data_IF_690783865375
#
_entry.id   IF_690783865375
#
_cell.length_a   1.000
_cell.length_b   1.000
_cell.length_c   1.000
_cell.angle_alpha   90.00
_cell.angle_beta   90.00
_cell.angle_gamma   90.00
#
_symmetry.space_group_name_H-M   'P 1'
#
loop_
_entity.id
_entity.type
_entity.pdbx_description
1 polymer ?
#
# COMPACT_ATOMS: atom_id res chain seq x y z
N UNK A 1 -58.50 -8.53 -15.23
CA UNK A 1 -58.13 -7.78 -15.28
C UNK A 1 -57.00 -8.60 -16.41
N UNK A 2 -57.35 -8.31 -18.10
CA UNK A 2 -56.49 -9.00 -19.11
C UNK A 2 -55.41 -7.86 -19.34
N UNK A 3 -53.92 -8.11 -18.53
CA UNK A 3 -53.06 -6.79 -18.92
C UNK A 3 -52.40 -8.02 -20.31
N UNK A 4 -52.59 -7.30 -21.57
CA UNK A 4 -52.07 -8.01 -22.77
C UNK A 4 -50.60 -7.62 -22.74
N UNK A 5 -49.39 -8.57 -22.94
CA UNK A 5 -47.82 -8.24 -22.86
C UNK A 5 -47.72 -7.68 -24.03
N UNK A 6 -47.32 -6.65 -23.19
CA UNK A 6 -46.97 -5.23 -24.50
C UNK A 6 -45.28 -4.99 -24.75
N UNK A 7 -44.80 -5.82 -25.79
CA UNK A 7 -43.74 -6.18 -26.01
C UNK A 7 -43.26 -5.17 -27.15
N UNK A 8 -42.14 -3.83 -26.58
CA UNK A 8 -41.84 -3.34 -27.54
C UNK A 8 -40.34 -3.57 -27.81
N UNK A 9 -39.39 -4.01 -29.13
CA UNK A 9 -38.28 -4.27 -29.08
C UNK A 9 -37.71 -2.93 -29.64
N UNK A 10 -36.30 -2.65 -29.15
CA UNK A 10 -35.42 -1.52 -28.73
C UNK A 10 -34.44 -2.31 -29.41
N UNK A 11 -33.25 -1.53 -30.54
CA UNK A 11 -32.19 -2.14 -30.94
C UNK A 11 -31.31 -1.11 -30.16
N UNK A 12 -30.30 -1.30 -29.55
CA UNK A 12 -28.98 -0.27 -29.12
C UNK A 12 -28.11 -0.62 -29.16
N UNK A 13 -27.19 0.15 -29.72
CA UNK A 13 -25.52 -0.21 -29.45
C UNK A 13 -25.16 -0.22 -28.22
N UNK A 14 -24.05 -1.53 -27.51
CA UNK A 14 -23.15 -1.91 -26.57
C UNK A 14 -22.35 -0.92 -26.53
N UNK A 15 -22.04 -0.10 -25.34
CA UNK A 15 -21.22 1.36 -25.16
C UNK A 15 -19.92 0.23 -24.66
N UNK A 16 -20.27 -0.79 -23.63
CA UNK A 16 -19.12 -1.54 -22.88
C UNK A 16 -20.22 -2.98 -22.09
N UNK A 17 -19.24 -3.52 -21.52
CA UNK A 17 -19.69 -4.39 -21.16
C UNK A 17 -18.67 -4.52 -19.61
N UNK A 18 -19.44 -4.38 -18.72
CA UNK A 18 -18.86 -4.33 -17.11
C UNK A 18 -18.79 -5.63 -16.94
N UNK A 19 -17.25 -5.74 -16.07
CA UNK A 19 -16.86 -6.85 -15.89
C UNK A 19 -17.80 -7.81 -14.59
N UNK A 20 -17.64 -9.16 -14.67
CA UNK A 20 -18.79 -10.03 -13.93
C UNK A 20 -18.56 -9.73 -12.60
N UNK A 21 -16.78 -9.67 -12.00
CA UNK A 21 -17.27 -9.50 -10.95
C UNK A 21 -17.58 -8.41 -10.19
N UNK A 22 -18.05 -7.23 -10.84
CA UNK A 22 -18.26 -5.97 -10.70
C UNK A 22 -19.71 -5.62 -9.95
N UNK A 23 -20.34 -6.84 -10.75
CA UNK A 23 -21.84 -6.65 -10.14
C UNK A 23 -22.25 -8.49 -10.03
N UNK A 24 -22.88 -8.87 -8.93
CA UNK A 24 -23.30 -10.19 -8.76
C UNK A 24 -25.01 -10.64 -9.69
N UNK A 25 -25.58 -9.63 -9.78
CA UNK A 25 -26.52 -8.78 -10.82
C UNK A 25 -26.46 -8.96 -12.51
N UNK A 26 -27.12 -10.15 -12.84
CA UNK A 26 -27.39 -9.60 -14.33
C UNK A 26 -28.40 -8.07 -14.59
N UNK A 27 -27.54 -7.24 -14.92
CA UNK A 27 -27.95 -5.94 -15.02
C UNK A 27 -27.20 -5.38 -16.25
N UNK A 28 -28.37 -4.21 -17.01
CA UNK A 28 -28.13 -3.40 -17.99
C UNK A 28 -27.85 -1.87 -17.45
N UNK A 29 -26.55 -1.06 -17.66
CA UNK A 29 -26.92 0.45 -17.37
C UNK A 29 -27.36 0.81 -18.50
N UNK A 30 -28.68 1.45 -19.08
CA UNK A 30 -29.08 2.31 -19.97
C UNK A 30 -28.90 3.66 -19.62
N UNK A 31 -29.25 5.00 -20.32
CA UNK A 31 -29.14 6.04 -20.29
C UNK A 31 -30.51 6.37 -19.82
N UNK A 32 -30.43 6.94 -18.84
CA UNK A 32 -31.48 7.72 -17.62
C UNK A 32 -32.93 7.71 -18.38
N UNK A 33 -32.81 8.48 -19.39
CA UNK A 33 -34.20 9.20 -20.10
C UNK A 33 -34.89 7.63 -20.73
N UNK A 34 -34.27 6.92 -21.21
CA UNK A 34 -34.51 5.46 -21.68
C UNK A 34 -35.52 4.88 -20.48
N UNK A 35 -34.57 4.54 -19.59
CA UNK A 35 -35.07 3.74 -18.20
C UNK A 35 -36.21 4.65 -18.03
N UNK A 36 -36.42 5.64 -18.08
CA UNK A 36 -37.57 6.30 -17.16
C UNK A 36 -38.76 6.27 -18.33
N UNK A 37 -38.53 6.02 -19.96
CA UNK A 37 -39.39 5.81 -20.83
C UNK A 37 -39.74 4.41 -20.42
N UNK A 38 -39.03 3.81 -20.19
CA UNK A 38 -39.30 2.37 -20.45
C UNK A 38 -40.39 1.74 -18.96
N UNK A 39 -40.26 2.54 -17.55
CA UNK A 39 -40.53 2.21 -16.64
C UNK A 39 -42.42 3.15 -17.14
N UNK A 40 -42.26 4.13 -17.57
CA UNK A 40 -44.03 5.13 -17.60
C UNK A 40 -44.64 4.10 -18.85
N UNK A 41 -43.63 3.64 -19.98
CA UNK A 41 -44.62 2.07 -20.98
C UNK A 41 -44.44 1.09 -20.08
N UNK A 42 -44.41 0.62 -19.11
CA UNK A 42 -44.91 -0.47 -17.92
C UNK A 42 -45.47 -0.19 -17.53
N UNK A 43 -45.69 0.88 -16.90
CA UNK A 43 -46.68 1.23 -15.57
C UNK A 43 -48.02 1.85 -15.97
N UNK A 44 -48.22 2.90 -16.98
CA UNK A 44 -49.05 3.48 -17.47
C UNK A 44 -49.62 2.69 -18.41
N UNK A 45 -50.76 2.08 -18.06
CA UNK A 45 -51.78 1.56 -19.45
C UNK A 45 -51.99 2.09 -20.70
N UNK A 46 -52.20 3.40 -20.21
CA UNK A 46 -52.42 4.45 -21.24
C UNK A 46 -51.66 4.58 -22.39
N UNK A 47 -50.18 4.37 -22.11
CA UNK A 47 -49.54 4.26 -23.36
C UNK A 47 -49.47 3.28 -24.33
N UNK A 48 -48.78 3.49 -25.51
CA UNK A 48 -49.09 2.54 -26.29
C UNK A 48 -47.79 2.51 -26.93
N UNK A 49 -46.96 3.48 -27.05
CA UNK A 49 -46.13 3.54 -27.97
C UNK A 49 -44.87 4.38 -27.21
N UNK A 50 -43.36 3.65 -26.76
CA UNK A 50 -42.55 4.05 -26.47
C UNK A 50 -41.64 5.72 -26.48
N UNK A 51 -42.24 5.84 -27.58
CA UNK A 51 -42.04 7.36 -27.81
C UNK A 51 -42.89 8.50 -27.71
N UNK A 52 -44.34 8.20 -26.83
CA UNK A 52 -45.67 8.63 -26.21
C UNK A 52 -44.57 8.70 -24.87
N UNK A 53 -44.33 7.52 -24.00
CA UNK A 53 -42.94 7.49 -23.40
C UNK A 53 -42.77 8.38 -22.83
N UNK A 54 -41.38 8.46 -23.98
CA UNK A 54 -40.38 9.29 -23.91
C UNK A 54 -40.29 11.00 -23.73
N UNK A 55 -41.46 11.26 -24.47
CA UNK A 55 -42.41 12.47 -24.57
C UNK A 55 -42.44 12.84 -23.26
N UNK A 56 -43.23 12.04 -22.47
CA UNK A 56 -43.99 11.70 -21.30
C UNK A 56 -42.78 12.37 -20.28
N UNK A 57 -41.68 11.14 -20.07
CA UNK A 57 -40.75 11.20 -19.40
C UNK A 57 -40.23 12.57 -19.38
N UNK A 58 -39.51 12.98 -20.87
CA UNK A 58 -39.23 14.57 -20.55
C UNK A 58 -39.78 15.67 -20.03
N UNK A 59 -40.79 15.28 -19.84
CA UNK A 59 -41.88 16.68 -19.07
C UNK A 59 -41.90 16.13 -17.70
N UNK A 60 -41.68 14.97 -17.20
CA UNK A 60 -42.33 14.69 -15.46
C UNK A 60 -40.46 14.36 -14.90
N UNK A 61 -39.58 14.40 -15.73
CA UNK A 61 -38.43 15.03 -15.16
C UNK A 61 -37.52 14.93 -13.63
N UNK A 62 -38.66 16.58 -13.58
CA UNK A 62 -37.83 17.31 -12.58
C UNK A 62 -38.47 17.09 -11.25
N UNK A 63 -40.02 16.51 -11.52
CA UNK A 63 -41.18 16.17 -10.67
C UNK A 63 -41.08 14.95 -9.84
N UNK A 64 -39.99 13.86 -10.34
CA UNK A 64 -39.63 12.79 -9.99
C UNK A 64 -39.14 12.34 -8.63
N UNK A 65 -39.85 11.85 -7.72
CA UNK A 65 -38.59 11.40 -6.25
C UNK A 65 -38.46 9.79 -6.62
N UNK A 66 -36.99 9.95 -6.46
CA UNK A 66 -36.47 8.55 -6.57
C UNK A 66 -36.24 8.21 -5.13
N UNK A 67 -36.51 6.82 -5.10
CA UNK A 67 -36.44 5.78 -3.95
C UNK A 67 -35.65 5.59 -3.06
N UNK A 68 -33.86 5.79 -3.86
CA UNK A 68 -32.72 6.01 -3.04
C UNK A 68 -31.72 6.47 -4.54
N UNK A 69 -30.96 6.94 -3.38
CA UNK A 69 -29.21 7.06 -3.97
C UNK A 69 -28.34 6.07 -3.97
N UNK A 70 -27.02 6.04 -4.88
CA UNK A 70 -26.07 5.50 -4.77
C UNK A 70 -24.70 6.79 -4.80
N UNK A 71 -24.18 6.46 -3.04
CA UNK A 71 -22.89 7.73 -3.52
C UNK A 71 -21.31 6.67 -2.84
N UNK A 72 -20.55 6.71 -3.75
CA UNK A 72 -19.39 6.46 -3.41
C UNK A 72 -18.38 7.25 -2.71
N UNK A 73 -17.57 6.36 -1.87
CA UNK A 73 -16.63 7.18 -0.80
C UNK A 73 -15.51 7.35 -1.64
N UNK A 74 -14.33 7.82 -1.39
CA UNK A 74 -13.22 7.95 -2.04
C UNK A 74 -12.08 6.28 -1.83
N UNK A 75 -12.03 6.55 -0.38
CA UNK A 75 -11.49 5.02 0.51
C UNK A 75 -12.77 4.15 0.98
N UNK A 76 -12.24 3.02 1.28
CA UNK A 76 -12.94 1.55 1.97
C UNK A 76 -13.02 2.63 3.37
N UNK A 77 -12.20 3.66 3.62
CA UNK A 77 -11.71 3.96 5.40
C UNK A 77 -12.93 5.08 5.41
N UNK A 78 -13.13 6.00 4.31
CA UNK A 78 -13.83 6.73 4.50
C UNK A 78 -15.51 6.98 4.51
N UNK A 79 -16.08 5.61 4.32
CA UNK A 79 -17.55 5.40 4.23
C UNK A 79 -17.92 5.08 5.41
N UNK A 80 -17.68 5.62 6.56
CA UNK A 80 -17.89 6.13 7.89
C UNK A 80 -18.31 7.01 8.06
N UNK A 81 -17.05 7.74 7.34
CA UNK A 81 -17.31 9.75 7.80
C UNK A 81 -18.58 10.19 6.50
N UNK A 82 -18.57 9.46 5.52
CA UNK A 82 -19.88 9.54 4.45
C UNK A 82 -21.68 9.28 4.55
N UNK A 83 -20.83 7.80 5.55
CA UNK A 83 -22.00 7.69 6.31
C UNK A 83 -23.19 8.29 7.89
N UNK A 84 -21.48 9.10 8.28
CA UNK A 84 -21.98 9.33 10.05
C UNK A 84 -22.84 11.21 9.12
N UNK A 85 -22.31 11.93 7.66
CA UNK A 85 -22.49 12.64 7.03
C UNK A 85 -23.71 12.81 6.76
N UNK A 86 -24.66 11.46 6.00
CA UNK A 86 -25.74 11.17 5.71
C UNK A 86 -26.68 11.23 6.82
N UNK A 87 -26.42 10.43 8.20
CA UNK A 87 -27.27 10.31 9.04
C UNK A 87 -27.59 11.73 10.35
N UNK A 88 -26.30 12.37 9.85
CA UNK A 88 -26.70 13.99 10.63
C UNK A 88 -27.69 14.75 9.48
N UNK A 89 -27.55 14.34 8.62
CA UNK A 89 -28.86 14.79 7.53
C UNK A 89 -30.42 14.30 7.18
N UNK A 90 -30.34 13.37 8.55
CA UNK A 90 -31.39 12.43 8.48
C UNK A 90 -31.64 11.29 7.41
N UNK A 91 -30.79 11.24 6.54
CA UNK A 91 -30.56 10.04 5.37
C UNK A 91 -30.33 8.74 5.82
N UNK A 92 -31.38 7.99 5.93
CA UNK A 92 -31.15 6.79 5.99
C UNK A 92 -29.98 5.67 5.30
N UNK A 93 -28.99 5.38 5.23
CA UNK A 93 -28.37 4.64 4.46
C UNK A 93 -28.48 2.85 4.84
N UNK A 94 -28.54 2.15 3.47
CA UNK A 94 -28.90 0.70 3.93
C UNK A 94 -27.59 0.73 2.87
N UNK A 95 -26.84 -0.39 3.48
CA UNK A 95 -25.25 -0.87 3.30
C UNK A 95 -24.68 -2.24 3.98
N UNK A 96 -23.55 -2.59 3.45
CA UNK A 96 -23.00 -4.15 4.75
C UNK A 96 -21.96 -3.30 5.28
N UNK A 97 -22.26 -2.44 6.12
CA UNK A 97 -21.19 -1.98 7.04
C UNK A 97 -20.83 -2.97 8.42
N UNK A 98 -20.75 -3.51 8.61
CA UNK A 98 -20.71 -4.81 9.38
C UNK A 98 -19.19 -5.65 8.52
N UNK A 99 -19.70 -5.89 7.46
CA UNK A 99 -18.76 -6.65 6.58
C UNK A 99 -17.36 -5.46 6.26
N UNK A 100 -17.64 -4.33 6.00
CA UNK A 100 -16.75 -3.00 5.68
C UNK A 100 -15.59 -3.14 7.19
N UNK A 101 -16.39 -2.89 8.29
CA UNK A 101 -15.69 -3.52 9.70
C UNK A 101 -15.21 -4.19 9.52
N UNK A 102 -15.45 -5.36 9.45
CA UNK A 102 -14.47 -6.59 9.69
C UNK A 102 -13.32 -6.18 8.58
N UNK A 103 -13.61 -6.36 7.44
CA UNK A 103 -12.25 -6.23 6.16
C UNK A 103 -11.15 -4.68 7.12
N UNK A 104 -11.64 -3.82 7.40
CA UNK A 104 -11.29 -2.84 7.76
C UNK A 104 -10.17 -3.37 9.20
N UNK A 105 -10.26 -3.87 9.98
CA UNK A 105 -10.25 -4.54 10.84
C UNK A 105 -9.06 -5.61 10.99
N UNK A 106 -9.39 -6.45 9.62
CA UNK A 106 -8.29 -7.96 9.64
C UNK A 106 -7.64 -6.73 8.98
N UNK A 107 -7.26 -5.35 7.88
CA UNK A 107 -6.29 -4.66 7.07
C UNK A 107 -5.39 -4.44 8.41
N UNK A 108 -5.96 -3.49 9.61
CA UNK A 108 -5.04 -2.46 10.53
C UNK A 108 -4.48 -3.86 10.94
N UNK A 109 -5.00 -5.32 11.08
CA UNK A 109 -4.37 -6.42 12.13
C UNK A 109 -2.76 -6.95 11.52
N UNK A 110 -3.56 -7.10 9.89
CA UNK A 110 -2.65 -7.59 9.17
C UNK A 110 -1.24 -6.88 9.36
N UNK A 111 -1.58 -5.25 8.98
CA UNK A 111 -0.54 -3.54 8.82
C UNK A 111 0.22 -3.84 10.02
N UNK A 112 -0.35 -4.09 11.37
CA UNK A 112 0.33 -3.85 12.40
C UNK A 112 1.41 -5.14 12.88
N UNK A 113 0.91 -6.74 12.51
CA UNK A 113 1.97 -7.95 12.22
C UNK A 113 2.80 -7.35 11.56
N UNK A 114 2.58 -6.95 9.96
CA UNK A 114 3.81 -6.75 9.31
C UNK A 114 4.54 -5.46 9.64
N UNK A 115 3.95 -4.59 10.30
CA UNK A 115 5.25 -3.43 11.61
C UNK A 115 5.89 -4.16 12.24
N UNK A 116 5.29 -4.72 12.97
CA UNK A 116 6.27 -5.10 14.25
C UNK A 116 7.42 -6.35 13.51
N UNK A 117 6.93 -6.87 12.67
CA UNK A 117 8.02 -7.85 11.78
C UNK A 117 9.28 -7.22 11.25
N UNK A 118 9.09 -5.87 10.56
CA UNK A 118 9.87 -5.00 10.43
C UNK A 118 10.65 -3.96 11.41
N UNK A 119 10.15 -3.49 12.49
CA UNK A 119 10.82 -3.29 13.64
C UNK A 119 11.70 -4.74 13.99
N UNK A 120 11.31 -5.65 14.19
CA UNK A 120 11.94 -6.69 14.46
C UNK A 120 13.10 -6.88 13.29
N UNK A 121 12.90 -6.99 12.18
CA UNK A 121 13.96 -7.21 11.27
C UNK A 121 15.26 -6.15 11.51
N UNK A 122 14.41 -4.77 11.81
CA UNK A 122 15.17 -3.40 11.75
C UNK A 122 16.39 -3.34 13.10
N UNK A 123 15.52 -4.20 14.09
CA UNK A 123 16.67 -4.07 15.46
C UNK A 123 17.41 -5.35 15.45
N UNK A 124 17.46 -6.50 14.55
CA UNK A 124 18.43 -7.71 14.05
C UNK A 124 19.44 -6.93 13.53
N UNK A 125 18.89 -6.14 12.45
CA UNK A 125 20.10 -5.56 11.90
C UNK A 125 21.10 -4.55 12.35
N UNK A 126 20.25 -3.75 13.05
CA UNK A 126 21.37 -3.23 13.93
C UNK A 126 22.29 -3.67 14.94
N UNK A 127 21.53 -4.98 15.78
CA UNK A 127 22.39 -5.59 16.72
C UNK A 127 23.61 -6.38 15.73
N UNK A 128 23.38 -7.07 14.40
CA UNK A 128 24.39 -7.51 13.57
C UNK A 128 25.66 -6.58 13.26
N UNK A 129 24.94 -5.71 12.92
CA UNK A 129 25.88 -4.70 12.64
C UNK A 129 27.26 -3.84 13.60
N UNK A 130 26.34 -4.08 14.68
CA UNK A 130 27.34 -3.98 15.67
C UNK A 130 28.33 -5.08 16.12
N UNK A 131 27.51 -5.84 15.98
CA UNK A 131 28.31 -7.66 16.32
C UNK A 131 29.88 -7.60 15.57
N UNK A 132 29.10 -6.90 13.89
CA UNK A 132 30.28 -7.28 12.90
C UNK A 132 31.25 -6.04 13.15
N UNK A 133 30.81 -4.59 13.58
CA UNK A 133 31.88 -3.67 14.07
C UNK A 133 32.85 -4.33 14.93
N UNK A 134 31.82 -4.56 16.55
CA UNK A 134 33.02 -5.10 17.21
C UNK A 134 33.76 -5.78 16.90
N UNK A 135 33.30 -7.09 16.13
CA UNK A 135 34.88 -8.47 15.74
C UNK A 135 35.43 -7.96 15.22
N UNK A 136 35.20 -7.18 14.26
CA UNK A 136 36.16 -6.06 13.45
C UNK A 136 37.19 -5.65 14.19
N UNK A 137 37.27 -5.12 14.54
CA UNK A 137 37.72 -3.97 15.96
C UNK A 137 38.90 -5.09 16.52
N UNK A 138 38.13 -6.03 17.42
CA UNK A 138 38.76 -6.67 18.36
C UNK A 138 40.35 -7.47 17.18
N UNK A 139 40.02 -8.12 16.09
CA UNK A 139 40.81 -8.82 15.20
C UNK A 139 42.00 -7.71 14.31
N UNK A 140 42.02 -7.05 14.74
CA UNK A 140 42.74 -6.21 13.90
C UNK A 140 43.34 -4.93 15.55
N UNK A 141 43.25 -4.62 16.87
CA UNK A 141 43.73 -4.64 17.90
C UNK A 141 45.72 -4.63 17.53
N UNK A 142 45.95 -5.67 16.94
CA UNK A 142 47.67 -5.99 17.19
C UNK A 142 48.11 -4.99 15.72
N UNK A 143 47.30 -5.42 14.98
CA UNK A 143 47.89 -4.11 13.59
C UNK A 143 47.66 -3.01 13.80
N UNK A 144 46.87 -2.47 14.58
CA UNK A 144 46.71 -0.99 14.57
C UNK A 144 48.10 -0.39 16.05
N UNK A 145 48.32 -1.45 17.11
CA UNK A 145 49.01 -1.28 17.98
C UNK A 145 50.88 -0.92 17.08
N UNK A 146 50.70 -2.07 16.14
CA UNK A 146 52.11 -2.00 15.49
C UNK A 146 52.32 -0.46 14.83
N UNK A 147 51.18 0.39 13.85
CA UNK A 147 51.19 1.17 12.99
C UNK A 147 51.21 2.49 14.24
N UNK A 148 50.37 2.47 15.45
CA UNK A 148 51.04 3.57 16.06
C UNK A 148 52.47 3.52 16.37
N UNK A 149 53.17 2.37 16.67
CA UNK A 149 54.50 2.57 17.55
C UNK A 149 55.77 2.56 16.36
N UNK A 150 54.83 2.70 14.78
CA UNK A 150 56.07 3.20 13.90
C UNK A 150 55.68 4.73 13.24
N UNK A 151 54.77 5.62 14.40
CA UNK A 151 54.52 7.01 14.27
C UNK A 151 53.10 7.47 13.11
N UNK A 152 52.22 6.50 12.27
CA UNK A 152 51.70 6.37 11.34
C UNK A 152 50.52 7.47 12.17
N UNK A 153 49.91 8.56 11.12
CA UNK A 153 48.97 9.27 11.58
C UNK A 153 47.83 8.84 11.70
N UNK A 154 46.43 8.93 13.04
CA UNK A 154 45.30 7.81 13.41
C UNK A 154 44.47 8.14 12.30
N UNK A 155 44.16 9.00 11.24
CA UNK A 155 43.44 9.14 10.11
C UNK A 155 42.92 8.25 9.15
N UNK A 156 44.02 7.63 8.67
CA UNK A 156 43.69 6.48 8.11
C UNK A 156 43.51 4.84 8.71
N UNK A 157 43.47 4.96 10.08
CA UNK A 157 43.44 3.80 10.67
C UNK A 157 41.21 4.07 11.28
N UNK A 158 40.82 5.19 11.22
CA UNK A 158 39.93 5.55 11.42
C UNK A 158 38.53 5.20 10.06
N UNK A 159 39.53 5.57 8.81
CA UNK A 159 38.45 5.47 7.24
C UNK A 159 38.29 4.34 6.39
N UNK A 160 39.03 3.26 6.87
CA UNK A 160 39.10 1.99 6.57
C UNK A 160 37.46 1.41 7.03
N UNK A 161 37.21 1.12 8.18
CA UNK A 161 35.69 0.97 8.72
C UNK A 161 34.80 1.20 8.35
N UNK A 162 34.90 2.45 7.62
CA UNK A 162 33.94 3.67 7.54
C UNK A 162 33.63 3.22 6.02
N UNK A 163 33.99 2.75 5.72
CA UNK A 163 33.88 2.35 4.03
C UNK A 163 33.49 1.39 3.81
N UNK A 164 34.28 0.18 4.60
CA UNK A 164 33.73 -1.12 4.55
C UNK A 164 32.41 -1.13 4.97
N UNK A 165 32.09 -0.65 6.19
CA UNK A 165 30.57 -0.25 6.81
C UNK A 165 29.47 0.30 5.61
N UNK A 166 29.93 1.10 4.45
CA UNK A 166 29.38 1.76 3.52
C UNK A 166 29.09 0.76 2.75
N UNK A 167 30.33 0.20 2.07
CA UNK A 167 30.35 -1.37 0.99
C UNK A 167 28.84 -1.92 1.75
N UNK A 168 28.82 -2.37 2.78
CA UNK A 168 28.32 -3.44 3.04
C UNK A 168 26.71 -3.39 3.59
N UNK A 169 26.42 -1.80 3.44
CA UNK A 169 25.03 -1.16 3.82
C UNK A 169 24.97 -1.00 2.35
N UNK A 170 25.61 -0.74 1.25
CA UNK A 170 25.60 -0.41 -0.12
C UNK A 170 24.95 -1.54 -0.77
N UNK A 171 25.56 -2.46 -0.69
CA UNK A 171 25.73 -4.17 -1.10
C UNK A 171 24.15 -4.51 -0.46
N UNK A 172 24.16 -4.46 0.47
CA UNK A 172 22.50 -4.62 1.70
C UNK A 172 21.30 -4.68 0.65
N UNK A 173 21.07 -2.66 0.80
CA UNK A 173 19.99 -2.14 0.60
C UNK A 173 19.76 -2.43 -1.04
N UNK A 174 20.74 -2.46 -1.88
CA UNK A 174 20.73 -2.65 -3.46
C UNK A 174 20.03 -4.19 -3.39
N UNK A 175 20.33 -5.20 -2.74
CA UNK A 175 19.91 -6.55 -2.75
C UNK A 175 18.64 -6.26 -2.01
N UNK A 176 18.18 -5.59 -1.10
CA UNK A 176 17.00 -5.60 -1.04
C UNK A 176 15.62 -5.13 -1.58
N UNK A 177 16.53 -4.36 -2.09
CA UNK A 177 15.60 -3.12 -3.34
C UNK A 177 15.38 -3.83 -4.86
N UNK A 178 16.25 -5.16 -4.81
CA UNK A 178 16.31 -6.28 -6.29
C UNK A 178 15.11 -7.35 -5.44
N UNK A 179 14.99 -7.73 -4.15
CA UNK A 179 14.13 -8.40 -3.60
C UNK A 179 13.18 -8.06 -3.75
N UNK A 180 12.67 -6.83 -3.74
CA UNK A 180 11.25 -6.28 -3.47
C UNK A 180 10.40 -6.20 -4.93
N UNK A 181 11.68 -5.80 -5.71
CA UNK A 181 11.05 -5.29 -6.83
C UNK A 181 11.05 -6.71 -8.28
N UNK A 182 11.59 -7.81 -7.73
CA UNK A 182 11.16 -8.91 -7.84
C UNK A 182 9.96 -9.71 -6.91
N UNK A 183 9.70 -9.87 -6.03
CA UNK A 183 8.54 -10.19 -5.46
C UNK A 183 7.09 -9.05 -5.62
N UNK A 184 7.76 -7.81 -5.93
CA UNK A 184 6.30 -7.06 -6.56
C UNK A 184 6.22 -8.14 -7.75
N UNK A 185 7.06 -7.94 -9.01
CA UNK A 185 6.10 -8.52 -9.99
C UNK A 185 5.80 -10.03 -9.95
N UNK A 186 6.20 -10.99 -8.67
CA UNK A 186 5.65 -12.19 -8.41
C UNK A 186 4.15 -12.10 -7.82
N UNK A 187 3.91 -11.32 -7.30
CA UNK A 187 2.99 -11.07 -6.52
C UNK A 187 1.67 -10.53 -7.53
N UNK A 188 2.28 -9.70 -8.58
CA UNK A 188 1.46 -9.10 -9.80
C UNK A 188 1.00 -9.70 -10.36
N UNK A 189 1.95 -11.09 -11.13
CA UNK A 189 1.76 -12.02 -11.46
C UNK A 189 0.15 -13.21 -11.06
N UNK A 190 0.42 -13.51 -10.04
CA UNK A 190 -0.36 -14.02 -9.03
C UNK A 190 -1.77 -13.39 -9.08
N UNK A 191 -1.64 -12.26 -8.92
CA UNK A 191 -3.12 -11.61 -8.91
C UNK A 191 -3.39 -10.85 -10.01
N UNK A 192 -2.56 -10.82 -10.87
CA UNK A 192 -3.59 -10.18 -12.63
C UNK A 192 -4.77 -11.60 -12.86
N UNK A 193 -4.66 -12.73 -12.01
CA UNK A 193 -5.79 -12.72 -12.88
C UNK A 193 -7.42 -12.42 -11.84
N UNK A 194 -6.99 -12.51 -10.28
CA UNK A 194 -8.08 -12.48 -9.41
C UNK A 194 -8.57 -11.40 -9.15
N UNK A 195 -7.90 -10.01 -9.93
CA UNK A 195 -8.35 -8.59 -9.43
C UNK A 195 -8.38 -7.94 -9.85
N UNK A 196 -8.76 -7.98 -11.36
CA UNK A 196 -9.02 -7.71 -12.61
C UNK A 196 -7.98 -6.61 -12.91
N UNK A 197 -8.51 -5.32 -13.74
CA UNK A 197 -7.80 -4.06 -13.98
C UNK A 197 -7.62 -3.28 -12.73
N UNK A 198 -7.21 -4.10 -11.82
CA UNK A 198 -6.47 -3.25 -10.49
C UNK A 198 -4.89 -3.44 -10.93
N UNK A 199 -4.65 -2.61 -11.76
CA UNK A 199 -3.28 -2.44 -12.40
C UNK A 199 -1.66 -2.37 -11.41
N UNK A 200 -1.84 -1.98 -10.40
CA UNK A 200 -0.92 -2.63 -9.22
C UNK A 200 -1.27 -2.65 -7.73
N UNK A 201 -1.47 -4.26 -7.59
CA UNK A 201 -1.68 -4.44 -6.19
C UNK A 201 -0.67 -3.99 -5.22
N UNK A 202 0.92 -4.08 -5.77
CA UNK A 202 1.78 -3.91 -4.56
C UNK A 202 2.49 -2.73 -5.83
N UNK A 203 3.01 -1.64 -4.94
CA UNK A 203 3.84 -0.34 -5.45
C UNK A 203 4.62 -0.34 -4.14
N UNK A 204 5.98 -0.77 -4.94
CA UNK A 204 7.01 -0.23 -4.22
C UNK A 204 7.51 0.83 -4.38
N UNK A 205 6.86 1.88 -3.64
CA UNK A 205 7.52 3.55 -3.87
C UNK A 205 8.52 4.02 -3.89
N UNK A 206 9.02 4.61 -4.56
CA UNK A 206 10.25 4.88 -4.61
C UNK A 206 10.57 5.96 -3.22
N UNK A 207 9.24 6.75 -2.69
CA UNK A 207 9.81 7.35 -1.85
C UNK A 207 10.27 6.75 0.07
N UNK A 208 9.77 5.52 -0.17
CA UNK A 208 9.68 4.45 0.84
C UNK A 208 11.21 3.79 0.58
N UNK A 209 11.38 3.36 -0.53
CA UNK A 209 12.63 3.02 -0.52
C UNK A 209 13.66 3.94 -0.23
N UNK A 210 13.65 5.63 -0.62
CA UNK A 210 14.75 6.43 -0.25
C UNK A 210 14.38 6.86 0.96
N UNK A 211 13.78 6.89 1.86
CA UNK A 211 13.55 6.89 3.33
C UNK A 211 14.47 5.54 3.99
N UNK A 212 13.71 4.27 3.92
CA UNK A 212 14.73 3.36 4.19
C UNK A 212 16.18 3.32 3.96
N UNK A 213 16.57 3.73 2.90
CA UNK A 213 17.68 3.88 2.43
C UNK A 213 18.49 5.13 3.55
N UNK A 214 18.15 5.97 3.75
CA UNK A 214 18.75 7.00 4.69
C UNK A 214 18.56 7.02 6.00
N UNK A 215 18.01 6.01 6.32
CA UNK A 215 17.79 5.36 7.68
C UNK A 215 18.55 4.27 8.36
N UNK A 216 19.37 3.21 6.81
CA UNK A 216 19.79 2.09 7.19
C UNK A 216 21.56 2.80 7.03
N UNK A 217 21.44 3.66 6.31
CA UNK A 217 22.80 4.91 6.43
C UNK A 217 23.28 5.33 7.31
N UNK A 218 22.12 6.10 8.04
CA UNK A 218 22.22 7.05 9.18
C UNK A 218 22.55 5.71 10.19
N UNK A 219 21.87 4.61 10.29
CA UNK A 219 22.12 4.10 11.33
C UNK A 219 24.07 3.14 11.50
N UNK A 220 23.61 2.83 10.23
CA UNK A 220 25.89 2.19 10.01
C UNK A 220 26.50 3.19 10.13
N UNK A 221 26.19 4.87 9.76
CA UNK A 221 27.79 5.69 10.19
C UNK A 221 27.64 5.92 11.61
N UNK A 222 26.38 5.80 12.42
CA UNK A 222 26.12 5.91 14.03
C UNK A 222 26.74 4.56 14.53
N UNK A 223 26.42 3.35 13.87
CA UNK A 223 27.23 2.35 14.61
C UNK A 223 28.88 2.41 14.55
N UNK A 224 29.29 2.96 13.06
CA UNK A 224 30.92 2.88 12.71
C UNK A 224 31.75 4.12 13.83
N UNK A 225 30.52 5.33 13.80
CA UNK A 225 31.06 6.00 15.07
C UNK A 225 31.31 5.75 16.07
N UNK A 226 30.22 4.89 16.61
CA UNK A 226 30.23 4.64 18.12
C UNK A 226 31.26 3.64 18.56
N UNK A 227 31.91 2.79 17.47
CA UNK A 227 32.99 1.71 17.46
C UNK A 227 34.26 2.15 17.55
N UNK A 228 34.49 3.71 16.66
CA UNK A 228 35.87 4.32 16.44
C UNK A 228 35.80 5.22 17.78
N UNK A 229 35.02 5.77 18.26
CA UNK A 229 34.92 6.40 20.02
C UNK A 229 35.22 5.47 20.77
N UNK A 230 35.05 3.83 20.43
CA UNK A 230 35.23 2.82 21.42
C UNK A 230 36.63 2.60 21.44
N UNK A 231 37.29 3.02 20.39
CA UNK A 231 38.77 2.24 19.66
C UNK A 231 39.70 3.32 20.31
N UNK A 232 39.37 4.75 20.72
CA UNK A 232 40.06 5.73 21.31
C UNK A 232 40.24 5.29 22.94
N UNK A 233 39.51 4.45 23.62
CA UNK A 233 39.31 4.45 25.02
C UNK A 233 40.65 3.27 25.12
N UNK A 234 41.03 2.68 24.13
CA UNK A 234 41.95 1.44 23.96
C UNK A 234 43.68 2.25 24.32
N UNK A 235 44.06 1.89 25.59
CA UNK A 235 45.47 2.20 26.00
C UNK A 235 46.53 1.21 25.06
N UNK A 236 47.71 1.82 24.70
CA UNK A 236 48.64 1.35 23.60
C UNK A 236 49.56 0.00 24.39
N UNK A 237 49.33 0.14 26.15
CA UNK A 237 49.99 -1.15 26.54
C UNK A 237 49.23 -2.48 27.08
N UNK A 238 47.42 -2.06 26.38
CA UNK A 238 46.39 -3.08 27.14
C UNK A 238 46.09 -3.84 25.85
N UNK A 239 46.46 -3.25 24.89
CA UNK A 239 46.56 -3.72 23.32
C UNK A 239 47.65 -5.06 23.39
N UNK A 240 49.03 -5.12 23.67
CA UNK A 240 50.09 -5.26 23.89
C UNK A 240 50.14 -6.61 24.60
N UNK A 241 49.27 -6.77 25.69
CA UNK A 241 49.04 -7.52 26.85
C UNK A 241 48.07 -8.64 26.27
N UNK A 242 47.20 -8.90 25.54
CA UNK A 242 46.09 -9.36 25.05
C UNK A 242 45.31 -9.98 26.59
N UNK A 243 45.18 -8.84 27.23
CA UNK A 243 44.04 -8.90 27.67
C UNK A 243 42.82 -8.77 27.16
N UNK A 244 41.61 -9.85 27.21
CA UNK A 244 40.49 -10.07 27.03
C UNK A 244 39.25 -9.23 27.99
N UNK A 245 38.59 -8.34 27.49
CA UNK A 245 37.89 -7.47 28.24
C UNK A 245 36.84 -8.69 29.23
#
# INVERSE_FOLDING_TARGET
KNGKARDEVVTMPIAAVIPGFASGRRLALIDPDLLLAAEIFRENETITTLAEARSLAARTRERRTYSGLRLYARSIDDVDTVRRWLLDKGIATDGRFEEIHLLQRLDRATGLLVAILGILAAGGLLVSLAAAQWSWVERRRGDIGYLRLLGFEPIHITLMPIVQALLTVSGGLATAVALALLLDRVIDRMFAGQLGSIADVSRVGIREVVLVGILVLAAAISASLAASLATRRITPAEALRGVPI
#
